data_IF_137420240702
#
_entry.id   IF_137420240702
#
_cell.length_a   1.000
_cell.length_b   1.000
_cell.length_c   1.000
_cell.angle_alpha   90.00
_cell.angle_beta   90.00
_cell.angle_gamma   90.00
#
_symmetry.space_group_name_H-M   'P 1'
#
loop_
_entity.id
_entity.type
_entity.pdbx_description
1 polymer ?
#
# COMPACT_ATOMS: atom_id res chain seq x y z
N UNK A 1 -5.69 37.36 -24.37
CA UNK A 1 -4.43 37.38 -24.45
C UNK A 1 -4.55 36.03 -24.98
N UNK A 2 -4.36 35.70 -26.17
CA UNK A 2 -4.45 34.99 -27.24
C UNK A 2 -3.58 34.05 -26.57
N UNK A 3 -4.11 32.27 -26.27
CA UNK A 3 -2.67 30.97 -25.85
C UNK A 3 -2.38 30.81 -27.65
N UNK A 4 -0.66 30.85 -27.36
CA UNK A 4 0.38 30.82 -28.14
C UNK A 4 -0.23 28.83 -28.86
N UNK A 5 -0.76 29.15 -29.91
CA UNK A 5 -0.61 27.53 -30.59
C UNK A 5 0.78 27.38 -30.91
N UNK A 6 0.97 26.55 -29.62
CA UNK A 6 2.96 25.80 -29.89
C UNK A 6 2.63 24.93 -30.46
N UNK A 7 2.87 25.38 -31.65
CA UNK A 7 3.42 24.45 -32.74
C UNK A 7 4.46 23.26 -32.38
N UNK A 8 3.94 21.97 -31.92
CA UNK A 8 5.25 20.82 -31.38
C UNK A 8 5.69 20.50 -32.40
N UNK A 9 7.40 20.76 -32.06
CA UNK A 9 8.07 20.22 -32.84
C UNK A 9 9.36 19.48 -31.83
N UNK A 10 10.34 18.73 -32.76
CA UNK A 10 11.53 18.53 -32.28
C UNK A 10 12.43 19.39 -30.78
N UNK A 11 12.49 20.28 -31.40
CA UNK A 11 13.06 21.36 -30.48
C UNK A 11 12.33 21.51 -29.55
N UNK A 12 10.46 21.62 -29.12
CA UNK A 12 10.20 22.44 -28.50
C UNK A 12 9.80 20.84 -27.14
N UNK A 13 9.94 19.77 -27.66
CA UNK A 13 9.94 18.72 -26.88
C UNK A 13 11.18 18.56 -26.10
N UNK A 14 12.05 19.21 -27.09
CA UNK A 14 13.43 19.14 -26.52
C UNK A 14 14.03 20.24 -24.95
N UNK A 15 13.15 21.48 -25.59
CA UNK A 15 13.19 22.51 -24.46
C UNK A 15 12.34 22.48 -23.64
N UNK A 16 11.04 21.63 -23.43
CA UNK A 16 10.61 21.76 -22.70
C UNK A 16 11.02 20.28 -21.58
N UNK A 17 11.67 19.53 -22.35
CA UNK A 17 12.87 18.53 -21.54
C UNK A 17 13.48 18.93 -20.32
N UNK A 18 14.43 20.14 -21.32
CA UNK A 18 15.69 20.41 -20.51
C UNK A 18 14.95 21.79 -19.28
N UNK A 19 14.14 22.03 -19.52
CA UNK A 19 13.03 23.04 -18.68
C UNK A 19 12.71 21.91 -17.20
N UNK A 20 11.66 20.88 -17.94
CA UNK A 20 11.16 20.21 -16.66
C UNK A 20 12.88 19.18 -15.97
N UNK A 21 14.33 19.07 -16.48
CA UNK A 21 15.33 18.88 -16.21
C UNK A 21 15.54 20.08 -15.05
N UNK A 22 15.88 21.20 -15.56
CA UNK A 22 16.63 22.81 -14.78
C UNK A 22 15.87 22.82 -13.30
N UNK A 23 14.47 22.50 -13.42
CA UNK A 23 13.64 23.25 -11.96
C UNK A 23 13.19 21.71 -11.29
N UNK A 24 13.68 22.21 -10.20
CA UNK A 24 12.99 21.23 -9.23
C UNK A 24 11.20 20.85 -8.98
N UNK A 25 10.60 22.13 -9.38
CA UNK A 25 9.43 21.97 -9.13
C UNK A 25 8.82 21.47 -10.69
N UNK A 26 7.37 21.32 -10.73
CA UNK A 26 6.71 21.01 -11.66
C UNK A 26 6.44 22.12 -12.39
N UNK A 27 7.07 22.07 -13.97
CA UNK A 27 6.77 23.24 -14.73
C UNK A 27 5.48 22.89 -15.16
N UNK A 28 4.88 23.97 -15.73
CA UNK A 28 3.34 24.34 -15.92
C UNK A 28 3.63 24.27 -17.62
N UNK A 29 2.38 23.44 -18.38
CA UNK A 29 3.04 22.79 -19.79
C UNK A 29 1.51 23.10 -20.31
N UNK A 30 1.25 23.36 -21.33
CA UNK A 30 -0.21 23.66 -21.94
C UNK A 30 -1.21 22.34 -21.85
N UNK A 31 -2.68 23.05 -21.22
CA UNK A 31 -3.80 21.75 -21.66
C UNK A 31 -3.56 20.93 -22.48
N UNK A 32 -3.28 21.22 -23.91
CA UNK A 32 -3.53 20.27 -24.72
C UNK A 32 -2.09 19.64 -25.43
N UNK A 33 -1.20 19.96 -24.60
CA UNK A 33 0.39 19.32 -24.67
C UNK A 33 0.17 18.47 -25.26
N UNK A 34 -0.25 17.21 -24.49
CA UNK A 34 0.07 15.92 -25.19
C UNK A 34 -0.82 15.26 -26.42
N UNK A 35 -2.14 16.39 -26.85
CA UNK A 35 -2.90 16.19 -27.57
C UNK A 35 -2.08 16.18 -28.95
N UNK A 36 -0.99 17.77 -28.59
CA UNK A 36 -0.67 18.35 -30.00
C UNK A 36 0.57 17.10 -29.87
N UNK A 37 1.41 16.65 -29.05
CA UNK A 37 2.24 15.69 -28.85
C UNK A 37 2.08 14.42 -30.09
N UNK A 38 0.78 13.85 -29.77
CA UNK A 38 0.01 12.57 -30.48
C UNK A 38 -0.16 13.59 -31.86
N UNK A 39 -0.47 14.14 -32.53
CA UNK A 39 -0.72 15.16 -33.89
C UNK A 39 0.73 14.53 -34.47
N UNK A 40 1.73 15.60 -33.94
CA UNK A 40 2.93 16.10 -34.49
C UNK A 40 3.59 14.52 -34.59
N UNK A 41 3.38 13.25 -33.42
CA UNK A 41 4.41 11.40 -34.06
C UNK A 41 3.21 11.06 -35.09
N UNK A 42 1.92 11.44 -35.02
CA UNK A 42 1.36 11.14 -36.25
C UNK A 42 2.25 11.70 -37.81
N UNK A 43 1.91 12.89 -37.27
CA UNK A 43 2.84 13.33 -38.91
C UNK A 43 3.88 12.93 -39.10
N UNK A 44 5.36 13.02 -37.92
CA UNK A 44 6.06 12.34 -38.75
C UNK A 44 6.40 10.77 -39.14
N UNK A 45 5.05 9.88 -38.43
CA UNK A 45 5.23 8.35 -38.40
C UNK A 45 4.96 8.49 -40.34
N UNK A 46 3.98 9.57 -40.66
CA UNK A 46 2.92 9.37 -41.75
C UNK A 46 4.19 10.06 -43.07
N UNK A 47 4.97 10.60 -42.64
CA UNK A 47 6.13 11.19 -43.45
C UNK A 47 7.34 9.83 -44.03
N UNK A 48 7.58 8.79 -42.87
CA UNK A 48 8.34 7.69 -43.29
C UNK A 48 7.70 6.61 -43.40
N UNK A 49 6.16 6.63 -43.49
CA UNK A 49 5.68 5.90 -44.56
C UNK A 49 5.15 5.94 -45.87
N UNK A 50 5.20 7.47 -46.20
CA UNK A 50 5.29 7.92 -47.92
C UNK A 50 6.58 7.25 -48.12
N UNK A 51 7.73 7.80 -47.59
CA UNK A 51 9.16 7.68 -48.01
C UNK A 51 9.52 6.11 -48.16
N UNK A 52 8.33 5.05 -47.74
CA UNK A 52 8.90 3.72 -47.82
C UNK A 52 8.56 3.06 -49.02
N UNK A 53 8.19 3.63 -49.98
CA UNK A 53 7.90 3.22 -50.96
C UNK A 53 8.97 3.54 -52.28
N UNK A 54 9.46 4.45 -52.22
CA UNK A 54 10.65 4.72 -53.05
C UNK A 54 12.10 4.07 -52.81
N UNK A 55 12.46 3.64 -53.51
CA UNK A 55 13.68 2.34 -53.64
C UNK A 55 15.22 3.30 -54.04
N UNK A 56 14.90 4.77 -53.88
CA UNK A 56 16.03 5.62 -54.17
C UNK A 56 17.01 5.95 -52.76
N UNK A 57 18.49 5.73 -53.20
CA UNK A 57 19.54 5.67 -52.12
C UNK A 57 19.44 7.02 -51.07
N UNK A 58 18.75 8.23 -51.56
CA UNK A 58 18.53 9.35 -51.26
C UNK A 58 17.19 9.06 -49.89
N UNK A 59 16.59 8.32 -50.66
CA UNK A 59 15.10 8.23 -49.56
C UNK A 59 15.50 7.61 -48.86
N UNK A 60 16.10 6.01 -48.84
CA UNK A 60 16.57 5.34 -47.71
C UNK A 60 17.53 6.20 -46.63
N UNK A 61 18.80 7.14 -47.18
CA UNK A 61 19.76 7.75 -45.81
C UNK A 61 18.40 8.96 -45.01
N UNK A 62 17.52 9.45 -45.77
CA UNK A 62 16.67 10.47 -45.48
C UNK A 62 15.54 9.88 -44.30
N UNK A 63 15.06 8.57 -44.95
CA UNK A 63 14.58 7.83 -44.13
C UNK A 63 14.73 7.44 -42.43
N UNK A 64 16.16 6.92 -42.40
CA UNK A 64 16.99 6.20 -41.45
C UNK A 64 17.38 7.62 -40.50
N UNK A 65 17.33 8.81 -40.74
CA UNK A 65 17.38 10.31 -39.94
C UNK A 65 16.09 10.14 -39.77
N UNK A 66 14.98 10.01 -40.15
CA UNK A 66 13.98 10.47 -39.76
C UNK A 66 13.61 9.60 -38.72
N UNK A 67 13.49 8.02 -38.77
CA UNK A 67 13.55 7.28 -37.88
C UNK A 67 14.22 7.23 -36.79
N UNK A 68 15.51 7.36 -36.82
CA UNK A 68 16.31 8.01 -35.71
C UNK A 68 15.62 9.11 -34.92
N UNK A 69 15.68 10.43 -35.56
CA UNK A 69 14.75 11.75 -34.78
C UNK A 69 13.27 11.18 -34.13
N UNK A 70 12.76 10.40 -34.77
CA UNK A 70 11.39 9.66 -34.09
C UNK A 70 11.98 8.56 -32.85
N UNK A 71 12.93 8.01 -33.11
CA UNK A 71 13.44 7.01 -32.17
C UNK A 71 13.64 8.46 -30.69
N UNK A 72 14.41 8.98 -31.03
CA UNK A 72 14.74 10.55 -29.93
C UNK A 72 13.66 11.16 -29.27
N UNK A 73 12.53 11.40 -29.95
CA UNK A 73 11.31 12.07 -29.78
C UNK A 73 10.53 11.20 -28.27
N UNK A 74 10.58 9.67 -29.13
CA UNK A 74 9.98 8.96 -28.23
C UNK A 74 11.05 8.53 -26.77
N UNK A 75 12.24 8.59 -26.60
CA UNK A 75 13.40 8.66 -25.71
C UNK A 75 12.96 10.13 -24.40
N UNK A 76 12.97 11.37 -25.03
CA UNK A 76 12.61 12.44 -24.55
C UNK A 76 11.28 12.27 -24.07
N UNK A 77 9.59 12.20 -24.62
CA UNK A 77 8.65 12.33 -24.12
C UNK A 77 8.59 11.49 -23.03
N UNK A 78 9.77 9.99 -22.83
CA UNK A 78 9.27 9.10 -21.57
C UNK A 78 10.20 9.86 -20.71
N UNK A 79 10.90 10.17 -21.04
CA UNK A 79 12.06 11.23 -19.96
C UNK A 79 11.54 12.25 -19.31
N UNK A 80 10.55 13.30 -19.93
CA UNK A 80 9.86 13.92 -19.54
C UNK A 80 8.69 13.69 -18.40
N UNK A 81 7.84 12.65 -19.22
CA UNK A 81 6.98 12.43 -18.07
C UNK A 81 7.70 11.41 -16.58
N UNK A 82 8.61 10.76 -16.84
CA UNK A 82 8.99 9.95 -15.71
C UNK A 82 9.51 11.12 -14.65
N UNK A 83 10.36 12.22 -15.23
CA UNK A 83 10.53 13.34 -14.16
C UNK A 83 9.12 14.18 -13.66
N UNK A 84 8.17 14.42 -14.15
CA UNK A 84 7.18 14.65 -13.89
C UNK A 84 6.27 13.66 -13.21
N UNK A 85 6.38 12.55 -13.02
CA UNK A 85 5.51 11.58 -12.25
C UNK A 85 6.39 11.84 -11.01
N UNK A 86 7.81 11.50 -10.84
CA UNK A 86 9.17 12.01 -9.25
C UNK A 86 8.03 13.47 -8.87
N UNK A 87 8.17 14.88 -9.60
CA UNK A 87 7.52 15.56 -8.72
C UNK A 87 6.12 15.55 -8.35
N UNK A 88 5.63 14.68 -9.00
CA UNK A 88 4.08 15.01 -8.63
C UNK A 88 3.82 14.28 -7.46
N UNK A 89 4.88 13.01 -7.44
CA UNK A 89 4.70 12.27 -6.53
C UNK A 89 5.02 13.19 -5.02
N UNK A 90 5.85 13.94 -4.89
CA UNK A 90 6.27 14.77 -4.05
C UNK A 90 5.67 15.64 -3.76
N UNK A 91 4.77 16.46 -4.82
CA UNK A 91 3.80 17.21 -4.39
C UNK A 91 2.86 16.60 -3.59
N UNK A 92 2.20 15.28 -3.86
CA UNK A 92 1.35 14.83 -3.50
C UNK A 92 1.84 14.20 -2.42
N UNK A 93 2.47 13.94 -1.15
CA UNK A 93 3.49 14.11 -0.36
C UNK A 93 3.22 15.23 0.35
N UNK A 94 3.97 16.49 0.38
CA UNK A 94 3.33 17.57 0.70
C UNK A 94 2.04 17.65 1.05
N UNK A 95 0.97 17.74 0.03
CA UNK A 95 -0.06 18.07 -0.09
C UNK A 95 -0.71 17.48 1.36
N UNK A 96 -0.78 16.18 1.50
CA UNK A 96 -0.86 15.14 2.19
C UNK A 96 -0.75 15.16 3.49
N UNK A 97 0.62 16.08 4.20
CA UNK A 97 0.97 16.07 5.39
C UNK A 97 0.26 17.27 5.82
N UNK A 98 0.92 18.35 4.61
CA UNK A 98 0.54 19.72 5.21
C UNK A 98 -0.69 20.21 5.27
N UNK A 99 -2.04 19.79 4.94
CA UNK A 99 -3.01 19.66 5.15
C UNK A 99 -4.03 20.59 4.40
N UNK A 100 -3.19 21.50 3.66
CA UNK A 100 -3.91 22.74 3.16
C UNK A 100 -3.38 22.77 1.56
N UNK A 101 -4.38 23.49 1.21
CA UNK A 101 -4.63 24.04 -0.62
C UNK A 101 -3.32 25.35 -1.07
N UNK A 102 -2.16 25.09 -0.17
CA UNK A 102 -1.14 26.14 -0.42
C UNK A 102 0.09 25.49 -1.49
N UNK A 103 -0.63 24.19 -1.20
CA UNK A 103 0.53 23.58 -3.15
C UNK A 103 -0.59 24.08 -4.13
N UNK A 104 -0.16 24.77 -5.14
CA UNK A 104 -0.36 25.18 -6.34
C UNK A 104 -0.31 23.91 -7.59
N UNK A 105 -1.54 23.57 -7.91
CA UNK A 105 -2.28 22.89 -8.87
C UNK A 105 -2.46 22.90 -10.36
N UNK A 106 -1.81 24.02 -10.33
CA UNK A 106 -2.09 25.12 -11.64
C UNK A 106 -1.62 24.29 -12.74
N UNK A 107 -0.17 23.72 -12.61
CA UNK A 107 0.77 22.81 -13.26
C UNK A 107 0.57 21.48 -13.68
N UNK A 108 -0.49 21.15 -13.07
CA UNK A 108 -0.99 19.37 -13.11
C UNK A 108 -1.71 19.68 -14.47
N UNK A 109 -1.74 18.99 -15.38
CA UNK A 109 -2.35 18.04 -16.08
C UNK A 109 -3.49 17.58 -16.08
N UNK A 110 -4.56 17.43 -16.67
CA UNK A 110 -6.00 16.71 -16.67
C UNK A 110 -5.51 14.99 -16.36
N UNK A 111 -4.67 14.54 -16.81
CA UNK A 111 -4.70 13.21 -16.39
C UNK A 111 -3.65 12.77 -15.12
N UNK A 112 -2.89 13.69 -15.13
CA UNK A 112 -2.45 13.57 -13.90
C UNK A 112 -2.60 14.32 -12.93
N UNK A 113 -3.75 14.85 -12.40
CA UNK A 113 -4.74 15.24 -11.45
C UNK A 113 -5.01 14.05 -11.16
N UNK A 114 -5.43 13.26 -11.83
CA UNK A 114 -6.14 11.69 -11.42
C UNK A 114 -5.30 10.60 -10.85
N UNK A 115 -4.17 11.10 -10.86
CA UNK A 115 -2.90 9.86 -10.38
C UNK A 115 -2.41 10.88 -8.96
N UNK A 116 -2.34 12.09 -9.26
CA UNK A 116 -2.20 13.21 -8.03
C UNK A 116 -2.98 12.62 -6.63
N UNK A 117 -4.30 13.19 -6.76
CA UNK A 117 -5.70 12.82 -6.43
C UNK A 117 -5.84 11.35 -5.64
N UNK A 118 -5.29 9.97 -6.12
CA UNK A 118 -5.02 8.78 -5.86
C UNK A 118 -4.00 8.96 -4.67
N UNK A 119 -3.03 9.20 -5.06
CA UNK A 119 -1.40 9.46 -4.33
C UNK A 119 -2.27 10.24 -3.00
N UNK A 120 -2.53 11.26 -3.02
CA UNK A 120 -3.00 12.65 -1.44
C UNK A 120 -3.41 11.49 -0.91
N UNK A 121 -4.69 10.88 -1.25
CA UNK A 121 -5.82 9.94 -0.40
C UNK A 121 -5.11 9.21 -0.03
N UNK A 122 -4.03 8.35 -0.64
CA UNK A 122 -3.39 7.35 -0.08
C UNK A 122 -2.55 7.79 1.10
N UNK A 123 -1.75 8.74 1.03
CA UNK A 123 -0.72 8.96 1.68
C UNK A 123 -0.88 9.97 2.92
N UNK A 124 -2.64 10.20 2.74
CA UNK A 124 -3.21 10.82 3.78
C UNK A 124 -3.77 9.51 5.01
N UNK A 125 -4.43 8.71 4.03
CA UNK A 125 -5.05 7.90 4.75
C UNK A 125 -3.81 6.81 5.58
N UNK A 126 -2.61 6.02 5.14
CA UNK A 126 -1.89 5.74 5.98
C UNK A 126 -1.32 6.83 6.89
N UNK A 127 -0.62 7.68 6.51
CA UNK A 127 -0.56 8.65 7.80
C UNK A 127 -1.50 8.91 9.15
N UNK A 128 -2.90 9.02 8.85
CA UNK A 128 -3.65 9.07 9.62
C UNK A 128 -4.14 7.70 10.62
N UNK A 129 -3.60 6.53 9.72
CA UNK A 129 -3.42 5.46 10.16
C UNK A 129 -2.67 4.83 10.82
N UNK A 130 -1.81 5.42 10.87
CA UNK A 130 -0.06 5.08 11.39
C UNK A 130 -0.06 6.15 12.83
N UNK A 131 0.54 7.23 12.52
CA UNK A 131 0.97 8.73 13.33
C UNK A 131 -0.30 8.87 14.04
N UNK A 132 -1.14 8.93 12.86
CA UNK A 132 -2.93 9.42 14.08
C UNK A 132 -3.12 8.46 15.27
N UNK A 133 -2.58 7.40 15.00
CA UNK A 133 -3.35 6.48 15.74
C UNK A 133 -2.32 6.11 16.45
N UNK A 134 -1.04 6.12 16.54
CA UNK A 134 0.20 6.29 17.53
C UNK A 134 -0.03 7.52 18.38
N UNK A 135 -0.35 8.58 17.94
CA UNK A 135 -0.31 10.11 18.64
C UNK A 135 -1.32 10.25 19.86
N UNK A 136 -2.68 9.10 19.24
CA UNK A 136 -3.50 8.72 20.05
C UNK A 136 -3.43 7.42 21.54
N UNK A 137 -2.06 7.10 21.36
CA UNK A 137 -1.66 5.52 21.48
C UNK A 137 -2.94 4.63 21.70
N UNK A 138 -3.27 4.94 20.02
CA UNK A 138 -3.88 3.71 19.79
C UNK A 138 -2.64 2.70 18.76
N UNK A 139 -2.75 1.40 18.37
CA UNK A 139 -1.87 0.74 17.55
C UNK A 139 -2.10 1.41 16.32
N UNK A 140 -1.45 0.88 15.07
CA UNK A 140 -1.64 1.44 13.84
C UNK A 140 -2.91 0.78 13.36
N UNK A 141 -3.77 1.18 12.34
CA UNK A 141 -4.88 0.32 11.68
C UNK A 141 -4.57 1.24 10.47
N UNK A 142 -4.13 0.31 9.00
CA UNK A 142 -4.18 0.70 7.66
C UNK A 142 -5.05 -0.68 6.95
N UNK A 143 -5.05 0.07 6.08
CA UNK A 143 -5.65 -0.90 4.85
C UNK A 143 -4.51 -1.83 4.59
N UNK A 144 -4.64 -3.08 4.43
CA UNK A 144 -3.59 -4.29 4.55
C UNK A 144 -3.78 -4.86 3.50
N UNK A 145 -5.40 -5.05 2.80
CA UNK A 145 -5.14 -5.58 1.52
C UNK A 145 -4.44 -5.40 0.37
N UNK A 146 -2.95 -4.94 0.07
CA UNK A 146 -1.53 -5.42 -0.39
C UNK A 146 -0.95 -6.03 0.33
N UNK A 147 -1.22 -6.71 1.72
CA UNK A 147 0.20 -7.31 2.34
C UNK A 147 -0.16 -8.61 1.80
N UNK A 148 0.93 -9.20 0.96
CA UNK A 148 1.29 -10.37 0.69
C UNK A 148 0.46 -11.60 2.04
N UNK A 149 0.05 -12.46 1.87
CA UNK A 149 -0.67 -13.17 3.06
C UNK A 149 0.52 -14.11 3.71
N UNK A 150 1.51 -14.30 3.18
CA UNK A 150 2.71 -14.80 3.48
C UNK A 150 3.68 -14.11 4.93
N UNK A 151 3.12 -12.45 4.38
CA UNK A 151 3.82 -11.48 5.15
C UNK A 151 3.35 -11.50 6.50
N UNK A 152 1.65 -11.47 6.63
CA UNK A 152 0.63 -11.05 7.84
C UNK A 152 0.84 -12.42 8.85
N UNK A 153 1.34 -13.42 8.34
CA UNK A 153 1.93 -14.96 9.09
C UNK A 153 2.69 -14.41 10.41
N UNK A 154 3.71 -13.30 9.78
CA UNK A 154 5.10 -13.44 10.73
C UNK A 154 4.47 -12.19 11.61
N UNK A 155 3.56 -11.20 11.01
CA UNK A 155 3.14 -10.30 11.91
C UNK A 155 2.38 -10.21 13.24
N UNK A 156 1.38 -11.18 12.84
CA UNK A 156 0.31 -12.48 13.71
C UNK A 156 1.00 -12.57 14.98
N UNK A 157 2.55 -13.76 14.35
CA UNK A 157 3.41 -14.12 15.33
C UNK A 157 3.82 -13.10 16.42
N UNK A 158 3.93 -12.01 16.35
CA UNK A 158 4.81 -10.76 17.00
C UNK A 158 3.19 -10.35 18.10
N UNK A 159 2.18 -10.35 17.45
CA UNK A 159 1.27 -9.76 18.20
C UNK A 159 0.37 -11.03 19.05
N UNK A 160 0.79 -11.56 20.13
CA UNK A 160 -0.01 -12.95 20.26
C UNK A 160 -1.06 -13.18 20.44
N UNK A 161 -1.98 -14.14 19.51
CA UNK A 161 -2.94 -14.11 19.36
C UNK A 161 -3.09 -15.41 18.04
N UNK A 162 -2.83 -16.29 18.60
CA UNK A 162 -2.84 -17.82 17.45
C UNK A 162 -2.20 -19.65 17.72
N UNK A 163 -2.21 -19.44 19.28
CA UNK A 163 -2.04 -20.62 19.72
C UNK A 163 -3.39 -20.66 20.53
N UNK A 164 -3.94 -21.93 20.58
CA UNK A 164 -5.29 -22.22 20.87
C UNK A 164 -4.69 -22.74 22.40
N UNK A 165 -5.21 -21.61 23.12
CA UNK A 165 -5.23 -21.48 24.46
C UNK A 165 -5.61 -22.93 25.04
N UNK A 166 -5.22 -23.33 26.48
CA UNK A 166 -6.28 -24.87 26.78
C UNK A 166 -5.95 -23.86 28.65
N UNK A 167 -7.17 -23.95 29.81
CA UNK A 167 -7.34 -23.85 30.27
C UNK A 167 -6.74 -25.24 31.35
N UNK A 168 -5.85 -25.32 32.16
CA UNK A 168 -5.51 -26.34 32.96
C UNK A 168 -5.19 -26.01 34.66
N UNK A 169 -5.37 -26.92 35.22
CA UNK A 169 -5.67 -26.76 36.83
C UNK A 169 -4.67 -27.41 37.15
N UNK A 170 -3.04 -27.35 37.91
CA UNK A 170 -2.15 -27.99 38.61
C UNK A 170 -2.38 -28.73 39.89
N UNK A 171 -1.69 -29.98 39.52
CA UNK A 171 -2.12 -31.15 40.60
C UNK A 171 -0.95 -30.44 41.29
N UNK A 172 0.44 -30.62 41.21
CA UNK A 172 1.30 -30.41 41.65
C UNK A 172 1.77 -28.73 41.68
N UNK A 173 2.60 -28.10 42.67
CA UNK A 173 3.44 -27.12 42.39
C UNK A 173 4.58 -27.27 41.29
N UNK A 174 4.64 -26.35 40.21
CA UNK A 174 5.37 -26.06 38.99
C UNK A 174 5.88 -24.80 39.32
N UNK A 175 7.73 -25.14 39.25
CA UNK A 175 7.81 -23.81 39.66
C UNK A 175 8.52 -22.83 37.99
N UNK A 176 8.81 -21.57 37.96
CA UNK A 176 8.99 -20.68 36.93
C UNK A 176 9.49 -21.17 36.09
N UNK A 177 9.23 -21.38 35.05
CA UNK A 177 9.66 -21.76 33.62
C UNK A 177 9.77 -21.17 32.18
N UNK A 178 10.13 -21.40 31.32
CA UNK A 178 10.51 -20.54 29.88
C UNK A 178 9.88 -21.48 28.75
N UNK A 179 9.07 -20.74 27.93
CA UNK A 179 8.94 -21.92 26.74
C UNK A 179 9.54 -21.46 25.59
N UNK A 180 9.30 -21.96 24.11
CA UNK A 180 9.96 -22.01 23.16
C UNK A 180 9.95 -20.65 22.31
N UNK A 181 9.38 -20.04 23.15
CA UNK A 181 9.38 -18.13 22.40
C UNK A 181 10.15 -17.40 23.58
N UNK A 182 10.64 -17.95 24.41
CA UNK A 182 10.89 -16.98 25.89
C UNK A 182 10.55 -16.43 26.81
N UNK A 183 8.96 -16.66 26.50
CA UNK A 183 7.38 -15.96 27.55
C UNK A 183 8.26 -16.90 28.84
N UNK A 184 7.35 -16.52 29.81
CA UNK A 184 7.94 -16.69 31.59
C UNK A 184 6.69 -16.87 31.76
N UNK A 185 6.51 -17.99 32.53
CA UNK A 185 5.48 -18.14 33.05
C UNK A 185 5.65 -19.33 34.67
N UNK A 186 4.67 -18.88 35.42
CA UNK A 186 4.76 -19.45 37.04
C UNK A 186 5.47 -18.43 37.75
N UNK A 187 5.81 -19.17 39.19
CA UNK A 187 5.41 -20.53 39.79
C UNK A 187 4.03 -20.80 39.63
N UNK A 188 3.70 -21.75 39.54
CA UNK A 188 2.31 -22.30 39.69
C UNK A 188 2.26 -23.05 41.47
N UNK A 189 1.26 -22.96 42.16
CA UNK A 189 0.58 -23.84 43.21
C UNK A 189 -0.10 -25.02 42.82
N UNK A 190 0.14 -25.73 43.74
CA UNK A 190 -1.42 -26.92 43.65
C UNK A 190 -2.74 -26.44 43.68
N UNK A 191 -3.60 -26.96 42.90
CA UNK A 191 -4.66 -26.34 42.41
C UNK A 191 -5.10 -25.08 41.88
N UNK A 192 -4.04 -24.11 41.36
CA UNK A 192 -3.95 -23.37 40.38
C UNK A 192 -4.36 -23.42 39.15
N UNK A 193 -5.17 -22.15 38.58
CA UNK A 193 -5.54 -22.16 37.45
C UNK A 193 -4.87 -21.37 36.05
N UNK A 194 -4.67 -21.54 35.29
CA UNK A 194 -3.88 -20.89 34.06
C UNK A 194 -4.26 -21.39 33.22
N UNK A 195 -4.28 -20.42 32.16
CA UNK A 195 -5.08 -20.17 30.40
C UNK A 195 -3.47 -20.36 29.65
N UNK A 196 -3.44 -21.80 29.26
CA UNK A 196 -1.45 -21.28 28.57
C UNK A 196 -1.75 -21.96 27.06
N UNK A 197 -0.92 -21.59 26.48
CA UNK A 197 -0.61 -22.04 24.87
C UNK A 197 -0.56 -23.87 25.20
N UNK A 198 -1.05 -24.23 24.21
CA UNK A 198 -1.71 -25.95 23.62
C UNK A 198 -0.02 -26.66 23.93
N UNK A 199 1.03 -25.76 22.99
CA UNK A 199 2.29 -26.36 23.37
C UNK A 199 3.15 -26.30 24.60
N UNK A 200 2.44 -25.77 25.73
CA UNK A 200 2.88 -25.68 27.05
C UNK A 200 2.18 -26.83 27.75
N UNK A 201 0.64 -26.55 27.51
CA UNK A 201 -0.23 -27.15 27.77
C UNK A 201 -0.27 -28.93 27.82
N UNK A 202 0.48 -29.21 26.53
CA UNK A 202 0.17 -30.91 26.43
C UNK A 202 1.53 -31.13 27.47
N UNK A 203 2.87 -30.61 26.94
CA UNK A 203 3.86 -31.02 27.79
C UNK A 203 3.60 -31.18 29.40
N UNK A 204 2.89 -30.40 30.31
CA UNK A 204 2.32 -30.32 31.68
C UNK A 204 1.16 -31.13 31.54
N UNK A 205 0.60 -31.77 30.75
CA UNK A 205 -0.25 -32.77 30.99
C UNK A 205 0.45 -34.23 30.56
N UNK A 206 1.20 -34.00 30.21
CA UNK A 206 1.78 -35.12 29.30
C UNK A 206 3.13 -35.46 30.89
N UNK A 207 3.33 -34.47 31.59
CA UNK A 207 4.26 -34.81 32.57
C UNK A 207 3.48 -34.85 34.36
N UNK A 208 2.17 -35.48 33.83
CA UNK A 208 1.39 -34.80 35.46
C UNK A 208 1.39 -34.50 36.05
N UNK A 209 1.79 -32.98 36.02
CA UNK A 209 1.29 -31.75 36.46
C UNK A 209 0.39 -30.87 36.62
N UNK A 210 -0.39 -31.07 35.31
CA UNK A 210 -1.98 -30.15 35.52
C UNK A 210 -2.63 -31.21 34.61
N UNK A 211 -4.08 -30.69 35.16
CA UNK A 211 -4.96 -31.76 34.30
C UNK A 211 -6.00 -30.50 33.42
N UNK A 212 -6.21 -30.82 32.58
CA UNK A 212 -7.24 -29.57 31.41
C UNK A 212 -8.57 -29.64 32.06
N UNK A 213 -9.16 -28.53 32.37
CA UNK A 213 -10.15 -28.58 33.09
C UNK A 213 -11.39 -27.83 31.72
N UNK A 214 -12.73 -28.10 31.34
CA UNK A 214 -13.58 -28.19 30.21
C UNK A 214 -14.34 -27.04 31.35
N UNK A 215 -14.29 -26.21 31.27
CA UNK A 215 -15.83 -24.88 31.45
C UNK A 215 -16.68 -24.54 30.82
N UNK A 216 -17.37 -26.09 31.11
CA UNK A 216 -18.56 -26.29 30.00
C UNK A 216 -19.93 -25.38 31.12
N UNK A 217 -20.79 -24.52 30.37
CA UNK A 217 -22.01 -23.60 31.00
C UNK A 217 -22.22 -25.03 31.79
N UNK A 218 -22.74 -24.69 33.09
CA UNK A 218 -23.55 -25.84 34.22
C UNK A 218 -23.94 -24.53 35.12
N UNK A 219 -24.78 -23.56 34.33
CA UNK A 219 -25.70 -22.90 35.54
C UNK A 219 -26.84 -22.57 35.03
N UNK A 220 -27.58 -23.34 34.35
CA UNK A 220 -29.57 -23.05 34.34
C UNK A 220 -29.91 -24.17 34.21
N UNK A 221 -30.48 -24.49 35.29
CA UNK A 221 -31.42 -25.19 35.58
C UNK A 221 -31.86 -25.18 36.88
N UNK A 222 -32.50 -24.75 37.56
CA UNK A 222 -33.11 -24.76 38.96
C UNK A 222 -34.33 -23.41 39.11
N UNK A 223 -35.25 -23.47 38.00
CA UNK A 223 -36.94 -23.09 38.27
C UNK A 223 -37.76 -23.65 37.37
N UNK A 224 -38.38 -24.95 37.80
CA UNK A 224 -39.60 -25.42 37.34
C UNK A 224 -40.55 -24.94 38.35
N UNK A 225 -41.92 -24.42 37.83
CA UNK A 225 -43.00 -24.41 38.52
C UNK A 225 -43.69 -26.09 38.27
N UNK A 226 -43.75 -26.84 38.73
CA UNK A 226 -44.65 -27.81 38.65
C UNK A 226 -46.30 -27.46 39.64
N UNK A 227 -46.95 -27.44 38.66
CA UNK A 227 -48.37 -27.34 39.72
C UNK A 227 -48.97 -28.80 39.92
N UNK A 228 -49.06 -28.85 40.81
CA UNK A 228 -49.98 -30.02 41.81
C UNK A 228 -51.44 -29.85 42.33
N UNK A 229 -52.57 -29.82 41.38
CA UNK A 229 -53.55 -30.46 41.89
C UNK A 229 -53.38 -32.03 42.43
N UNK A 230 -53.12 -32.69 43.49
CA UNK A 230 -54.99 -33.17 44.41
C UNK A 230 -54.93 -33.87 45.29
N UNK A 231 -55.22 -33.38 46.26
CA UNK A 231 -56.38 -34.55 47.07
C UNK A 231 -56.60 -33.74 48.72
N UNK A 232 -57.26 -33.64 48.79
CA UNK A 232 -58.13 -33.84 50.05
C UNK A 232 -59.69 -32.73 50.13
#
# INVERSE_FOLDING_TARGET
>A
MTEADVNITYETIFEVLMREKGREELQKLEPDFFKSVVVYLKEKRAVIELNSKSADLFAIEEREKTQKQLHNIYSMIRELYTRREKKIVRLALMRARSGSDLVDMSALLDEEKAIFNELVRLFSDYYKGIVGNILKNRLPNVDRRFLNIRDVKRLEDIGGAGSQTRTLRFLHSVPMFVDSRMQVYGPFEEEDIANLPEEVSNVLVDKGRAEEINIGNDHAEDNKPSASAEKA
#
